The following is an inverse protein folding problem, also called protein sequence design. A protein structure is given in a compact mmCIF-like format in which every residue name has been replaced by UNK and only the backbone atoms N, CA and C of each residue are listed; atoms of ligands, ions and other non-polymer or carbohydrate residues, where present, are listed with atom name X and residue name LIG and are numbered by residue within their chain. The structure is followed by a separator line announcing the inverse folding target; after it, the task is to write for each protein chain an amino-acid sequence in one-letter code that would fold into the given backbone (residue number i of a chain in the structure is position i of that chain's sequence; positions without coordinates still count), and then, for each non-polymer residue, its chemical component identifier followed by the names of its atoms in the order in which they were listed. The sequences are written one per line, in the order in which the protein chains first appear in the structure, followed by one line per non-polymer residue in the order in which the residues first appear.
data_IF_399899884935
#
_entry.id   IF_399899884935
#
_cell.length_a   1.000
_cell.length_b   1.000
_cell.length_c   1.000
_cell.angle_alpha   90.00
_cell.angle_beta   90.00
_cell.angle_gamma   90.00
#
_symmetry.space_group_name_H-M   'P 1'
#
loop_
_entity.id
_entity.type
_entity.pdbx_description
1 polymer ?
#
# COMPACT_ATOMS: atom_id res chain seq x y z
N UNK A 1 13.10 -17.56 -19.43
CA UNK A 1 11.83 -16.85 -19.12
C UNK A 1 11.08 -17.58 -19.19
N UNK A 2 9.59 -18.20 -18.40
CA UNK A 2 8.80 -19.24 -18.06
C UNK A 2 8.87 -20.21 -16.99
N UNK A 3 8.97 -18.95 -16.29
CA UNK A 3 8.73 -20.10 -14.32
C UNK A 3 7.76 -21.23 -14.52
N UNK A 4 7.67 -22.17 -13.96
CA UNK A 4 6.60 -23.24 -13.76
C UNK A 4 5.27 -22.63 -13.39
N UNK A 5 5.56 -21.89 -12.46
CA UNK A 5 4.25 -21.03 -11.70
C UNK A 5 3.61 -19.56 -12.15
N UNK A 6 4.48 -19.33 -13.23
CA UNK A 6 4.10 -17.79 -13.90
C UNK A 6 2.66 -18.04 -14.31
N UNK A 7 2.44 -19.06 -14.90
CA UNK A 7 0.91 -18.64 -15.46
C UNK A 7 -0.13 -19.46 -14.76
N UNK A 8 0.19 -20.18 -13.57
CA UNK A 8 -0.64 -20.28 -12.61
C UNK A 8 -1.06 -19.23 -12.04
N UNK A 9 0.25 -18.60 -11.84
CA UNK A 9 0.20 -16.90 -10.58
C UNK A 9 -0.59 -15.72 -11.56
N UNK A 10 -0.20 -15.72 -12.62
CA UNK A 10 -0.97 -14.84 -13.85
C UNK A 10 -2.61 -15.21 -13.93
N UNK A 11 -3.04 -16.57 -13.92
CA UNK A 11 -4.50 -17.06 -13.89
C UNK A 11 -5.08 -16.55 -12.45
N UNK A 12 -4.13 -16.71 -11.28
CA UNK A 12 -4.87 -16.08 -9.96
C UNK A 12 -5.06 -14.75 -9.81
N UNK A 13 -4.34 -13.87 -10.85
CA UNK A 13 -4.44 -12.30 -10.66
C UNK A 13 -5.52 -11.95 -11.43
N UNK A 14 -5.79 -13.13 -12.59
CA UNK A 14 -6.63 -12.43 -13.73
C UNK A 14 -7.81 -12.90 -12.91
N UNK A 15 -8.39 -13.78 -12.41
CA UNK A 15 -9.36 -14.52 -11.60
C UNK A 15 -10.46 -13.27 -10.87
N UNK A 16 -8.86 -13.24 -9.41
CA UNK A 16 -9.14 -12.20 -8.56
C UNK A 16 -10.00 -10.60 -8.87
N UNK A 17 -9.46 -10.34 -10.23
CA UNK A 17 -10.17 -9.56 -10.89
C UNK A 17 -11.30 -9.42 -11.21
N UNK A 18 -11.51 -10.73 -12.00
CA UNK A 18 -12.90 -10.91 -12.39
C UNK A 18 -13.95 -11.15 -11.59
N UNK A 19 -13.86 -11.93 -10.79
CA UNK A 19 -14.64 -12.21 -9.57
C UNK A 19 -14.94 -10.71 -8.72
N UNK A 20 -14.35 -9.82 -8.76
CA UNK A 20 -14.60 -7.84 -8.11
C UNK A 20 -15.48 -7.87 -8.91
N UNK A 21 -14.86 -7.66 -10.60
CA UNK A 21 -15.70 -7.07 -11.59
C UNK A 21 -17.32 -7.82 -11.47
N UNK A 22 -17.24 -9.27 -11.17
CA UNK A 22 -18.74 -9.34 -10.94
C UNK A 22 -19.85 -9.25 -10.19
N UNK A 23 -19.03 -8.42 -8.81
CA UNK A 23 -19.46 -8.19 -7.95
C UNK A 23 -19.57 -6.39 -8.02
N UNK A 24 -19.47 -5.80 -8.76
CA UNK A 24 -19.13 -4.57 -9.46
C UNK A 24 -18.17 -3.68 -8.97
N UNK A 25 -17.22 -4.27 -8.55
CA UNK A 25 -15.82 -3.28 -7.90
C UNK A 25 -15.04 -3.33 -8.90
N UNK A 26 -14.52 -2.31 -9.55
CA UNK A 26 -13.63 -2.37 -10.52
C UNK A 26 -11.96 -1.43 -9.86
N UNK A 27 -10.99 -2.06 -10.53
CA UNK A 27 -10.35 -1.86 -9.99
C UNK A 27 -9.07 -0.62 -11.00
N UNK A 28 -8.57 0.38 -10.43
CA UNK A 28 -7.82 1.90 -11.02
C UNK A 28 -6.47 0.94 -11.74
N UNK A 29 -5.61 0.43 -10.68
CA UNK A 29 -4.52 -0.46 -10.96
C UNK A 29 -4.07 -1.33 -9.87
N UNK A 30 -3.02 -2.03 -9.87
CA UNK A 30 -2.43 -3.12 -8.49
C UNK A 30 -0.97 -2.91 -8.88
N UNK A 31 -0.51 -3.48 -7.87
CA UNK A 31 1.11 -3.58 -7.46
C UNK A 31 1.55 -5.20 -8.11
N UNK A 32 2.71 -5.35 -8.90
CA UNK A 32 3.07 -6.64 -8.85
C UNK A 32 3.50 -7.62 -7.48
N UNK A 33 3.43 -7.10 -6.48
CA UNK A 33 3.89 -7.57 -5.58
C UNK A 33 3.99 -6.67 -3.92
N UNK A 34 3.73 -7.03 -3.01
CA UNK A 34 3.94 -5.70 -1.97
C UNK A 34 5.62 -6.48 -1.38
N UNK A 35 6.33 -5.79 -1.02
CA UNK A 35 7.45 -5.13 -0.69
C UNK A 35 8.50 -6.90 -1.34
N UNK A 36 8.48 -6.50 -2.40
CA UNK A 36 9.76 -7.27 -3.08
C UNK A 36 10.97 -7.91 -2.75
N UNK A 37 11.57 -6.62 -1.72
CA UNK A 37 13.03 -6.89 -1.23
C UNK A 37 12.75 -7.55 -0.35
N UNK A 38 11.35 -7.65 0.28
CA UNK A 38 11.53 -8.84 1.97
C UNK A 38 11.68 -10.10 1.32
N UNK A 39 11.12 -10.70 0.07
CA UNK A 39 11.83 -11.91 -0.53
C UNK A 39 13.12 -12.43 -0.48
N UNK A 40 14.13 -11.50 -0.68
CA UNK A 40 15.33 -11.42 -0.73
C UNK A 40 15.72 -11.79 0.62
N UNK A 41 15.24 -11.61 2.18
CA UNK A 41 15.57 -12.27 3.24
C UNK A 41 15.48 -13.91 3.32
N UNK A 42 16.27 -14.17 3.63
CA UNK A 42 16.09 -15.86 4.15
C UNK A 42 15.31 -15.97 5.12
N UNK A 43 14.51 -17.42 4.59
CA UNK A 43 13.59 -17.85 5.25
C UNK A 43 12.06 -16.86 5.42
N UNK A 44 12.24 -15.73 4.39
CA UNK A 44 10.47 -15.20 4.45
C UNK A 44 9.95 -16.16 3.56
N UNK A 45 8.43 -16.38 3.55
CA UNK A 45 7.65 -17.01 3.27
C UNK A 45 7.51 -16.70 1.81
N UNK A 46 7.70 -15.65 1.19
CA UNK A 46 6.78 -15.24 0.23
C UNK A 46 8.16 -14.79 -0.84
N UNK A 47 7.90 -15.50 -1.94
CA UNK A 47 8.91 -15.22 -3.23
C UNK A 47 8.37 -14.12 -4.43
N UNK A 48 9.54 -13.37 -4.72
CA UNK A 48 9.42 -11.69 -5.30
C UNK A 48 9.46 -12.32 -7.05
N UNK A 49 8.25 -11.68 -7.91
CA UNK A 49 8.35 -12.06 -9.22
C UNK A 49 8.62 -10.47 -9.80
N UNK A 50 9.43 -10.72 -11.15
CA UNK A 50 10.45 -9.34 -11.96
C UNK A 50 9.40 -9.08 -13.01
N UNK A 51 9.69 -8.14 -13.71
CA UNK A 51 10.02 -7.60 -15.10
C UNK A 51 9.53 -8.76 -16.25
N UNK A 52 10.08 -9.86 -16.18
CA UNK A 52 10.12 -10.69 -17.36
C UNK A 52 8.97 -11.42 -16.97
N UNK A 53 7.83 -11.61 -15.99
CA UNK A 53 7.05 -12.21 -15.44
C UNK A 53 5.76 -11.56 -16.13
N UNK A 54 5.78 -10.11 -16.04
CA UNK A 54 5.05 -9.34 -16.34
C UNK A 54 4.68 -8.83 -18.27
N UNK A 55 6.23 -9.10 -18.63
CA UNK A 55 6.41 -9.02 -20.44
C UNK A 55 5.93 -10.35 -20.97
N UNK A 56 5.99 -11.23 -20.36
CA UNK A 56 6.12 -12.59 -20.76
C UNK A 56 4.62 -13.52 -20.95
N UNK A 57 4.16 -13.07 -19.66
CA UNK A 57 2.89 -13.65 -19.02
C UNK A 57 2.10 -12.81 -18.64
N UNK A 58 1.79 -11.99 -17.48
CA UNK A 58 0.89 -11.68 -17.27
C UNK A 58 0.14 -10.51 -17.88
N UNK A 59 1.30 -9.51 -18.72
CA UNK A 59 0.79 -8.81 -19.35
C UNK A 59 -0.15 -9.36 -20.69
N UNK A 60 0.34 -10.00 -21.54
CA UNK A 60 -0.54 -10.67 -22.52
C UNK A 60 -2.19 -11.40 -22.30
N UNK A 61 -1.61 -12.04 -20.85
CA UNK A 61 -3.00 -12.06 -20.22
C UNK A 61 -4.05 -11.23 -20.21
N UNK A 62 -3.96 -9.82 -19.15
CA UNK A 62 -4.32 -9.06 -19.00
C UNK A 62 -4.64 -8.45 -20.32
N UNK A 63 -4.45 -8.35 -21.07
CA UNK A 63 -4.91 -7.30 -22.51
C UNK A 63 -6.02 -8.04 -23.03
N UNK A 64 -6.10 -9.87 -22.85
CA UNK A 64 -7.03 -10.47 -23.04
C UNK A 64 -8.67 -10.40 -22.57
N UNK A 65 -8.32 -9.82 -20.86
CA UNK A 65 -9.45 -10.14 -20.68
C UNK A 65 -9.78 -8.94 -20.02
N UNK A 66 -11.12 -8.60 -19.91
CA UNK A 66 -12.46 -7.48 -20.02
C UNK A 66 -11.99 -6.68 -18.27
N UNK A 67 -11.67 -7.51 -17.29
CA UNK A 67 -11.82 -7.17 -16.16
C UNK A 67 -10.00 -6.60 -15.81
N UNK A 68 -9.21 -6.45 -16.63
CA UNK A 68 -7.91 -6.23 -16.61
C UNK A 68 -6.91 -5.68 -17.60
N UNK A 69 -7.92 -5.88 -18.75
CA UNK A 69 -7.43 -5.05 -19.91
C UNK A 69 -6.85 -3.74 -19.71
N UNK A 70 -7.89 -2.58 -18.51
CA UNK A 70 -7.26 -1.59 -18.61
C UNK A 70 -6.64 -1.15 -16.88
N UNK A 71 -6.35 -2.49 -16.55
CA UNK A 71 -5.43 -2.05 -15.08
C UNK A 71 -3.94 -1.51 -15.49
N UNK A 72 -3.39 -0.34 -14.63
CA UNK A 72 -2.33 -0.14 -14.53
C UNK A 72 -1.54 -1.15 -13.59
N UNK A 73 -0.22 -1.33 -13.81
CA UNK A 73 0.34 -2.13 -13.50
C UNK A 73 1.51 -1.41 -12.82
N UNK A 74 1.58 -1.26 -11.17
CA UNK A 74 2.69 -0.27 -10.78
C UNK A 74 3.64 -1.62 -10.40
N UNK A 75 4.71 -0.83 -10.14
CA UNK A 75 6.27 -1.23 -10.02
C UNK A 75 6.81 -1.01 -8.77
N UNK A 76 8.17 -2.05 -7.72
CA UNK A 76 8.61 -1.65 -6.99
C UNK A 76 7.30 -1.57 -5.75
N UNK A 77 6.75 -1.11 -5.12
CA UNK A 77 5.68 -1.35 -3.91
C UNK A 77 6.35 -1.78 -3.05
N UNK A 78 7.61 -1.06 -2.49
CA UNK A 78 8.34 -1.29 -1.49
C UNK A 78 9.38 -0.06 -0.89
N UNK A 79 9.99 0.24 0.07
CA UNK A 79 10.55 1.37 0.97
C UNK A 79 11.34 2.15 -0.75
N UNK A 80 11.09 3.41 -0.85
CA UNK A 80 12.03 4.71 -1.62
C UNK A 80 13.38 4.61 -1.50
N UNK A 81 13.92 3.91 -0.27
CA UNK A 81 15.65 4.08 -0.70
C UNK A 81 15.80 2.74 -1.83
N UNK A 82 15.04 1.73 -2.13
CA UNK A 82 15.53 1.27 -3.12
C UNK A 82 15.05 1.85 -4.75
N UNK A 83 14.62 3.16 -4.91
CA UNK A 83 14.94 4.07 -5.97
C UNK A 83 16.25 4.72 -5.89
N UNK A 84 16.46 4.16 -7.23
CA UNK A 84 17.91 4.77 -7.82
C UNK A 84 17.57 6.37 -7.85
N UNK A 85 18.19 7.20 -6.87
CA UNK A 85 18.58 8.93 -6.73
C UNK A 85 17.79 8.88 -5.87
N UNK A 86 16.25 8.85 -4.92
CA UNK A 86 15.44 9.73 -4.54
C UNK A 86 16.51 9.93 -3.14
N UNK A 87 15.98 11.52 -2.43
CA UNK A 87 16.86 11.79 -1.40
C UNK A 87 16.52 10.90 0.05
N UNK A 88 17.54 10.49 0.60
CA UNK A 88 17.47 9.53 1.90
C UNK A 88 16.82 10.25 2.81
N UNK A 89 16.29 11.23 3.15
CA UNK A 89 15.78 12.27 3.76
C UNK A 89 13.87 12.17 4.35
N UNK A 90 13.22 11.37 2.96
CA UNK A 90 12.11 11.36 3.44
C UNK A 90 12.16 10.26 4.28
N UNK A 91 12.73 8.82 3.86
CA UNK A 91 12.75 7.72 4.39
C UNK A 91 12.26 7.90 5.84
N UNK A 92 12.46 9.21 6.86
CA UNK A 92 12.09 9.30 8.34
C UNK A 92 10.49 8.62 8.50
N UNK A 93 9.72 8.94 7.66
CA UNK A 93 8.25 8.55 7.93
C UNK A 93 8.29 6.76 8.89
N UNK A 94 9.15 6.39 8.80
CA UNK A 94 9.05 4.97 8.92
C UNK A 94 10.06 5.14 10.75
N UNK A 95 10.12 5.89 10.54
CA UNK A 95 11.45 5.99 12.19
C UNK A 95 10.06 6.09 13.73
N UNK A 96 10.20 5.03 14.26
CA UNK A 96 9.11 4.80 15.17
C UNK A 96 7.60 4.46 15.26
N UNK A 97 7.89 3.31 14.61
CA UNK A 97 6.97 2.22 15.03
C UNK A 97 6.21 2.14 16.04
N UNK A 98 4.96 2.33 16.51
CA UNK A 98 4.55 2.24 17.88
C UNK A 98 2.97 2.28 17.75
N UNK A 99 2.66 1.70 18.83
CA UNK A 99 0.98 1.74 18.69
C UNK A 99 0.35 2.56 18.90
N UNK A 100 -0.75 2.57 18.92
CA UNK A 100 -1.71 3.83 19.05
C UNK A 100 -1.36 4.63 20.09
N UNK A 101 -0.91 6.06 20.24
CA UNK A 101 -1.37 7.35 20.72
C UNK A 101 -2.13 7.93 20.29
N UNK A 102 -3.51 7.93 21.52
CA UNK A 102 -4.35 9.14 21.06
C UNK A 102 -4.37 10.59 21.19
N UNK A 103 -4.34 11.36 20.08
CA UNK A 103 -4.21 12.99 20.34
C UNK A 103 -2.78 12.96 20.05
N UNK A 104 -1.85 12.35 19.31
CA UNK A 104 -0.49 12.26 18.86
C UNK A 104 -0.09 13.42 17.88
N UNK A 105 -0.12 14.87 18.13
CA UNK A 105 0.14 15.87 17.10
C UNK A 105 0.90 15.63 16.04
N UNK A 106 2.43 14.60 16.87
CA UNK A 106 3.59 15.01 16.29
C UNK A 106 3.19 14.17 15.21
N UNK A 107 2.64 12.89 15.12
CA UNK A 107 2.46 11.81 14.32
C UNK A 107 1.42 13.17 12.82
N UNK A 108 0.69 13.69 13.12
CA UNK A 108 -0.38 14.81 12.44
C UNK A 108 1.12 15.30 11.47
N UNK A 109 2.12 16.00 12.05
CA UNK A 109 3.21 17.08 11.18
C UNK A 109 3.77 16.10 10.71
N UNK A 110 4.05 14.86 11.14
CA UNK A 110 4.86 13.57 10.44
C UNK A 110 3.94 13.49 9.03
N UNK A 111 2.89 12.86 8.90
CA UNK A 111 2.24 12.54 8.10
C UNK A 111 2.16 14.03 7.18
N UNK A 112 1.83 15.13 7.52
CA UNK A 112 1.72 16.24 6.87
C UNK A 112 2.92 16.65 6.13
N UNK A 113 4.40 16.44 6.64
CA UNK A 113 5.63 16.64 6.17
C UNK A 113 5.85 15.56 5.02
N UNK A 114 5.81 14.17 5.03
CA UNK A 114 5.90 13.31 3.92
C UNK A 114 5.30 13.41 2.99
N UNK A 115 3.82 13.92 3.04
CA UNK A 115 2.76 13.77 2.08
C UNK A 115 3.22 14.99 1.06
N UNK A 116 3.30 15.87 1.86
CA UNK A 116 4.12 17.71 1.27
C UNK A 116 5.47 17.06 0.68
N UNK A 117 6.70 16.45 1.34
CA UNK A 117 7.40 16.19 0.39
C UNK A 117 7.46 14.97 -0.79
N UNK A 118 6.74 14.57 -0.49
CA UNK A 118 6.52 13.48 -1.95
C UNK A 118 5.54 13.99 -2.54
N UNK A 119 4.78 14.92 -3.36
CA UNK A 119 4.25 15.39 -3.85
C UNK A 119 4.93 16.35 -4.58
N UNK A 120 6.32 16.80 -3.79
CA UNK A 120 7.22 17.73 -4.64
C UNK A 120 7.81 17.05 -4.82
N UNK A 121 8.31 15.96 -4.73
CA UNK A 121 9.17 14.76 -5.23
C UNK A 121 8.57 13.84 -6.39
N UNK A 122 7.63 14.64 -7.09
CA UNK A 122 7.09 13.82 -8.52
C UNK A 122 5.64 13.34 -8.12
N UNK A 123 5.37 12.30 -7.05
CA UNK A 123 4.66 11.64 -6.30
C UNK A 123 3.17 11.97 -6.62
N UNK A 124 2.79 11.07 -7.57
CA UNK A 124 1.01 11.72 -7.98
C UNK A 124 -0.11 11.55 -6.93
N UNK A 125 0.02 10.84 -5.77
CA UNK A 125 -0.85 10.41 -5.12
C UNK A 125 -0.15 9.71 -3.63
N UNK A 126 -0.85 9.70 -2.58
CA UNK A 126 -0.39 9.43 -1.35
C UNK A 126 -1.90 8.45 -0.84
N UNK A 127 -1.21 7.17 -0.18
CA UNK A 127 -2.13 6.43 0.44
C UNK A 127 -1.93 5.65 1.99
N UNK A 128 -2.73 5.72 3.27
CA UNK A 128 -2.57 5.31 4.41
C UNK A 128 -2.39 4.03 4.08
N UNK A 129 -1.81 3.48 5.54
CA UNK A 129 -1.87 1.97 5.60
C UNK A 129 -3.13 1.53 6.17
N UNK A 130 -3.70 1.60 7.63
CA UNK A 130 -4.82 1.31 7.59
C UNK A 130 -5.76 2.30 7.57
N UNK A 131 -6.79 1.84 7.61
CA UNK A 131 -7.79 3.04 7.56
C UNK A 131 -8.53 2.86 8.69
N UNK A 132 -8.25 1.98 9.78
CA UNK A 132 -8.52 1.97 11.13
C UNK A 132 -8.25 0.92 11.95
N UNK A 133 -7.52 0.67 13.10
CA UNK A 133 -7.03 0.19 14.14
C UNK A 133 -8.25 0.49 14.99
N UNK A 134 -7.73 -0.99 16.19
CA UNK A 134 -8.10 -1.00 17.72
C UNK A 134 -7.49 0.17 18.52
N UNK A 135 -7.50 0.20 19.79
CA UNK A 135 -6.55 0.90 20.90
C UNK A 135 -5.63 -0.04 21.09
N UNK A 136 -4.99 -0.81 20.50
CA UNK A 136 -4.03 -1.58 20.86
C UNK A 136 -3.08 -2.68 19.59
N UNK A 137 -3.45 -1.24 18.75
CA UNK A 137 -2.88 -2.05 17.55
C UNK A 137 -3.66 -2.87 16.26
N UNK A 138 -5.06 -3.48 16.58
CA UNK A 138 -5.30 -4.67 16.14
C UNK A 138 -6.52 -4.38 15.14
N UNK A 139 -7.34 -5.45 14.64
CA UNK A 139 -6.01 -6.90 14.84
C UNK A 139 -5.22 -7.27 14.12
N UNK A 140 -4.14 -7.90 14.23
CA UNK A 140 -3.47 -8.32 13.78
C UNK A 140 -2.63 -10.05 14.08
N UNK A 141 -2.17 -10.73 13.17
CA UNK A 141 -1.58 -11.82 13.28
C UNK A 141 -0.06 -12.07 13.52
N UNK A 142 0.24 -10.70 13.55
CA UNK A 142 2.43 -10.55 13.64
C UNK A 142 2.47 -10.06 14.70
N UNK A 143 1.59 -9.37 15.69
CA UNK A 143 1.86 -8.67 16.61
C UNK A 143 2.62 -7.43 16.05
N UNK A 144 2.61 -7.07 15.20
CA UNK A 144 2.90 -5.89 15.04
C UNK A 144 2.46 -4.49 15.32
N UNK A 145 2.94 -3.67 15.86
CA UNK A 145 2.32 -2.52 16.68
C UNK A 145 2.66 -1.13 15.90
N UNK A 146 1.14 -1.31 15.28
CA UNK A 146 1.11 -0.12 14.27
C UNK A 146 0.00 1.34 15.27
N UNK A 147 0.08 2.62 14.49
CA UNK A 147 -0.85 3.36 14.63
C UNK A 147 -2.04 3.60 13.72
N UNK A 148 -2.69 4.23 13.83
CA UNK A 148 -4.05 4.25 11.96
C UNK A 148 -4.91 6.01 12.53
N UNK A 149 -5.02 6.57 11.26
CA UNK A 149 -5.58 7.78 11.52
C UNK A 149 -6.86 7.54 12.10
N UNK A 150 -7.74 6.93 12.62
CA UNK A 150 -9.03 6.17 13.07
C UNK A 150 -8.56 5.06 14.27
N UNK A 151 -8.69 5.37 15.33
CA UNK A 151 -9.25 4.44 16.47
C UNK A 151 -10.06 3.40 17.14
N UNK A 152 -10.56 2.50 16.64
CA UNK A 152 -12.16 2.24 17.26
C UNK A 152 -12.18 1.93 18.39
N UNK A 153 -12.68 2.05 19.51
CA UNK A 153 -13.05 1.41 20.47
C UNK A 153 -14.63 0.89 20.21
N UNK A 154 -14.44 -0.34 19.73
CA UNK A 154 -15.90 -1.09 20.08
C UNK A 154 -16.68 -1.23 20.81
N UNK A 155 -16.47 -1.29 22.24
CA UNK A 155 -16.48 -1.31 23.72
C UNK A 155 -17.48 -0.48 24.09
N UNK A 156 -17.14 0.62 23.79
CA UNK A 156 -17.75 2.03 23.81
C UNK A 156 -18.17 2.20 23.07
N UNK A 157 -18.81 1.56 21.89
CA UNK A 157 -18.99 2.50 20.00
C UNK A 157 -18.65 3.90 19.96
N UNK A 158 -17.66 4.17 19.46
CA UNK A 158 -16.72 5.16 19.49
C UNK A 158 -15.61 5.08 18.76
N UNK A 159 -15.49 5.59 17.72
CA UNK A 159 -14.04 5.96 17.36
C UNK A 159 -13.64 7.26 17.13
N UNK A 160 -12.30 7.38 17.48
CA UNK A 160 -10.85 8.55 17.63
C UNK A 160 -10.15 8.96 16.27
N UNK A 161 -10.92 10.16 15.66
CA UNK A 161 -10.11 10.59 14.21
C UNK A 161 -8.90 11.52 15.13
N UNK A 162 -7.69 10.79 14.66
CA UNK A 162 -6.40 11.29 15.12
C UNK A 162 -5.93 12.43 14.41
N UNK A 163 -4.65 13.08 15.05
CA UNK A 163 -4.38 14.30 14.30
C UNK A 163 -3.80 13.87 13.00
N UNK A 164 -3.38 12.58 12.23
CA UNK A 164 -3.09 11.63 11.20
C UNK A 164 -4.60 12.03 10.18
N UNK A 165 -5.87 11.51 10.84
CA UNK A 165 -6.56 12.08 9.95
C UNK A 165 -7.08 13.45 9.31
N UNK A 166 -6.38 14.58 9.96
CA UNK A 166 -6.74 15.83 10.16
C UNK A 166 -5.45 16.06 8.87
N UNK A 167 -4.57 15.90 9.03
CA UNK A 167 -3.07 16.29 8.21
C UNK A 167 -3.41 15.49 6.93
N UNK A 168 -4.19 14.30 6.47
CA UNK A 168 -4.32 14.11 5.37
C UNK A 168 -5.83 14.72 4.86
N UNK A 169 -6.85 15.19 5.63
CA UNK A 169 -7.46 15.90 5.11
C UNK A 169 -7.94 17.07 4.52
N UNK A 170 -6.27 17.97 5.50
CA UNK A 170 -6.13 19.02 4.48
C UNK A 170 -5.94 19.45 3.38
N UNK A 171 -4.42 18.40 3.25
CA UNK A 171 -3.88 18.06 1.40
C UNK A 171 -4.90 17.69 0.66
N UNK A 172 -5.85 16.78 1.29
CA UNK A 172 -6.84 15.94 -0.10
C UNK A 172 -7.55 17.37 -0.34
N UNK A 173 -8.06 18.19 0.71
CA UNK A 173 -9.24 19.16 -0.04
C UNK A 173 -8.21 20.68 -0.61
N UNK A 174 -6.83 20.77 -0.48
CA UNK A 174 -5.89 21.57 -1.09
C UNK A 174 -5.94 20.96 -2.49
N UNK A 175 -5.43 19.85 -2.92
CA UNK A 175 -5.22 19.00 -4.24
C UNK A 175 -6.64 18.84 -4.59
N UNK A 176 -7.51 19.14 -4.64
CA UNK A 176 -8.65 19.06 -5.27
C UNK A 176 -8.90 17.41 -5.48
N UNK A 177 -8.71 16.51 -5.09
CA UNK A 177 -8.97 15.07 -4.95
C UNK A 177 -10.35 14.44 -4.09
#
# INVERSE_FOLDING_TARGET
MNGEYYKPYATYLTRFFEEYAKNGVKFWGMTLQYEPTSGALPFYGWQTMFTDFVRGTLGPMFKKNDATKNLKVIALDDNRMWLNNWPDKACTGSIGVHGPILGDWYRGEEYAEDIITDLNNFVAGWVDWNICLDETSGPTWVDNNLDSPIIVNATADKFYKQPMFYAMGHLRYILGA
#
